data_IF_683309983015
#
_entry.id   IF_683309983015
#
_cell.length_a   1.000
_cell.length_b   1.000
_cell.length_c   1.000
_cell.angle_alpha   90.00
_cell.angle_beta   90.00
_cell.angle_gamma   90.00
#
_symmetry.space_group_name_H-M   'P 1'
#
loop_
_entity.id
_entity.type
_entity.pdbx_description
1 polymer ?
#
# COMPACT_ATOMS: atom_id res chain seq x y z
N UNK A 1 -11.44 10.47 -4.93
CA UNK A 1 -9.49 10.36 -6.05
C UNK A 1 -8.96 11.14 -6.55
N UNK A 2 -9.62 11.84 -7.38
CA UNK A 2 -8.94 12.86 -8.40
C UNK A 2 -8.75 14.61 -7.55
N UNK A 3 -9.97 15.01 -6.76
CA UNK A 3 -9.28 15.79 -5.40
C UNK A 3 -7.97 15.77 -4.85
N UNK A 4 -8.36 14.56 -4.16
CA UNK A 4 -7.31 13.82 -3.54
C UNK A 4 -6.26 13.61 -3.70
N UNK A 5 -5.86 13.27 -5.02
CA UNK A 5 -4.38 13.35 -5.51
C UNK A 5 -3.94 14.76 -5.72
N UNK A 6 -5.02 15.87 -6.43
CA UNK A 6 -4.62 17.31 -6.40
C UNK A 6 -4.37 17.95 -5.01
N UNK A 7 -4.92 17.93 -3.92
CA UNK A 7 -4.35 18.03 -2.40
C UNK A 7 -2.71 17.54 -2.24
N UNK A 8 -2.76 16.37 -2.73
CA UNK A 8 -1.58 15.81 -1.79
C UNK A 8 -0.13 16.57 -2.70
N UNK A 9 -0.39 16.57 -3.60
CA UNK A 9 0.78 17.08 -4.50
C UNK A 9 0.80 18.35 -4.25
N UNK A 10 -0.01 19.28 -4.53
CA UNK A 10 -0.14 20.64 -4.00
C UNK A 10 0.57 20.74 -2.61
N UNK A 11 0.46 20.16 -1.50
CA UNK A 11 0.90 19.97 -0.19
C UNK A 11 2.33 19.53 -0.66
N UNK A 12 2.54 18.44 -0.96
CA UNK A 12 4.12 18.31 -1.45
C UNK A 12 5.20 18.78 -2.08
N UNK A 13 4.91 19.95 -3.16
CA UNK A 13 5.14 21.00 -3.46
C UNK A 13 5.93 22.03 -2.72
N UNK A 14 4.98 21.84 -1.28
CA UNK A 14 5.36 23.31 -0.18
C UNK A 14 4.73 24.24 -0.28
N UNK A 15 4.65 25.18 0.87
CA UNK A 15 3.82 26.26 1.06
C UNK A 15 4.08 27.22 0.07
N UNK A 16 5.51 27.66 -0.61
CA UNK A 16 5.96 28.63 -1.18
C UNK A 16 5.52 28.09 -2.61
N UNK A 17 5.21 27.28 -3.21
CA UNK A 17 5.02 26.95 -5.02
C UNK A 17 3.43 27.29 -4.86
N UNK A 18 3.45 28.25 -5.54
CA UNK A 18 2.11 28.88 -6.08
C UNK A 18 1.71 28.52 -7.50
N UNK A 19 0.56 27.35 -8.07
CA UNK A 19 0.85 27.08 -9.22
C UNK A 19 1.76 26.01 -9.80
N UNK A 20 1.60 25.36 -10.52
CA UNK A 20 2.40 24.20 -10.84
C UNK A 20 1.64 23.32 -12.05
N UNK A 21 2.57 22.37 -12.53
CA UNK A 21 1.99 21.51 -13.68
C UNK A 21 0.68 20.59 -13.15
N UNK A 22 -0.37 20.89 -14.30
CA UNK A 22 -1.50 19.98 -13.85
C UNK A 22 -1.15 18.66 -13.67
N UNK A 23 -1.62 18.48 -12.13
CA UNK A 23 -1.48 16.92 -11.44
C UNK A 23 -2.42 16.21 -11.75
N UNK A 24 -3.70 16.76 -12.94
CA UNK A 24 -5.04 15.49 -13.32
C UNK A 24 -4.26 14.62 -14.18
N UNK A 25 -3.91 14.61 -15.10
CA UNK A 25 -2.93 13.54 -16.20
C UNK A 25 -2.33 12.68 -15.41
N UNK A 26 -1.49 12.77 -14.34
CA UNK A 26 -1.15 11.78 -13.36
C UNK A 26 -2.06 10.99 -12.64
N UNK A 27 -3.03 11.97 -12.05
CA UNK A 27 -4.46 11.39 -11.88
C UNK A 27 -4.59 10.01 -12.21
N UNK A 28 -5.01 10.33 -13.42
CA UNK A 28 -6.06 9.81 -14.57
C UNK A 28 -4.62 8.54 -14.96
N UNK A 29 -3.71 8.71 -15.38
CA UNK A 29 -2.81 7.54 -15.39
C UNK A 29 -2.87 6.46 -14.54
N UNK A 30 -2.50 7.01 -13.50
CA UNK A 30 -2.63 6.08 -11.66
C UNK A 30 -3.98 5.52 -11.27
N UNK A 31 -5.09 6.33 -11.76
CA UNK A 31 -6.27 5.67 -11.63
C UNK A 31 -6.33 4.94 -13.16
N UNK A 32 -5.72 4.80 -14.09
CA UNK A 32 -6.14 3.70 -15.38
C UNK A 32 -4.96 2.70 -14.88
N UNK A 33 -4.40 2.59 -14.04
CA UNK A 33 -3.48 1.26 -13.51
C UNK A 33 -4.33 0.54 -13.01
N UNK A 34 -4.66 1.57 -11.59
CA UNK A 34 -5.33 0.51 -10.23
C UNK A 34 -6.25 0.02 -11.17
N UNK A 35 -7.12 0.28 -11.99
CA UNK A 35 -7.93 -0.10 -13.09
C UNK A 35 -8.08 -1.53 -14.17
N UNK A 36 -6.80 -1.46 -14.27
CA UNK A 36 -6.39 -2.86 -14.96
C UNK A 36 -7.03 -4.12 -14.71
N UNK A 37 -7.83 -4.89 -15.74
CA UNK A 37 -8.56 -5.74 -15.32
C UNK A 37 -8.45 -6.97 -14.58
N UNK A 38 -6.77 -7.35 -15.17
CA UNK A 38 -6.39 -8.74 -14.15
C UNK A 38 -7.07 -8.25 -12.72
N UNK A 39 -6.83 -6.78 -11.89
CA UNK A 39 -6.64 -6.91 -10.70
C UNK A 39 -8.34 -7.37 -10.22
N UNK A 40 -8.27 -7.81 -9.19
CA UNK A 40 -9.55 -7.96 -8.25
C UNK A 40 -9.10 -7.21 -6.59
N UNK A 41 -7.81 -7.67 -6.09
CA UNK A 41 -8.18 -7.00 -4.73
C UNK A 41 -7.13 -5.91 -4.95
N UNK A 42 -6.20 -5.43 -5.60
CA UNK A 42 -5.53 -4.19 -5.89
C UNK A 42 -5.68 -3.30 -6.62
N UNK A 43 -7.33 -3.02 -6.71
CA UNK A 43 -7.90 -1.78 -7.41
C UNK A 43 -7.84 -0.81 -6.53
N UNK A 44 -8.78 0.54 -7.60
CA UNK A 44 -8.87 1.85 -6.89
C UNK A 44 -9.48 1.53 -5.48
N UNK A 45 -10.82 0.57 -5.22
CA UNK A 45 -11.10 0.68 -4.06
C UNK A 45 -9.90 0.46 -3.12
N UNK A 46 -8.97 -0.51 -3.26
CA UNK A 46 -7.76 -0.73 -1.97
C UNK A 46 -6.81 0.62 -1.84
N UNK A 47 -6.63 1.04 -3.32
CA UNK A 47 -6.08 2.67 -3.14
C UNK A 47 -7.09 3.65 -1.96
N UNK A 48 -8.11 3.29 -2.16
CA UNK A 48 -9.15 4.32 -1.27
C UNK A 48 -9.38 4.18 -0.17
N UNK A 49 -8.94 2.87 0.00
CA UNK A 49 -8.86 2.07 1.99
C UNK A 49 -7.66 2.23 2.45
N UNK A 50 -6.74 2.24 1.73
CA UNK A 50 -5.41 2.32 2.57
C UNK A 50 -5.47 3.94 2.63
N UNK A 51 -5.55 4.96 1.70
CA UNK A 51 -6.05 6.73 1.77
C UNK A 51 -6.90 6.85 2.88
N UNK A 52 -7.97 6.28 3.00
CA UNK A 52 -8.83 6.61 4.03
C UNK A 52 -8.19 5.77 5.20
N UNK A 53 -7.29 4.67 5.90
CA UNK A 53 -6.84 4.70 6.93
C UNK A 53 -5.37 5.55 6.94
N UNK A 54 -4.75 5.73 6.20
CA UNK A 54 -3.81 6.97 6.16
C UNK A 54 -4.90 8.23 6.63
N UNK A 55 -5.50 8.50 6.25
CA UNK A 55 -6.22 9.90 7.42
C UNK A 55 -6.69 9.47 8.56
N UNK A 56 -6.85 8.38 9.29
CA UNK A 56 -7.42 8.05 10.65
C UNK A 56 -5.50 7.90 11.45
N UNK A 57 -4.94 7.41 10.45
CA UNK A 57 -3.29 7.73 11.02
C UNK A 57 -2.29 8.95 10.72
N UNK A 58 -3.03 10.12 10.23
CA UNK A 58 -2.29 10.99 10.14
C UNK A 58 -1.29 11.84 11.11
N UNK A 59 -2.07 12.02 12.40
CA UNK A 59 -1.22 12.21 13.52
C UNK A 59 0.10 12.30 13.99
N UNK A 60 0.62 10.47 13.45
CA UNK A 60 1.56 10.07 13.24
C UNK A 60 2.73 10.46 12.78
N UNK A 61 2.27 10.62 11.23
CA UNK A 61 2.93 10.97 10.13
C UNK A 61 4.15 12.24 10.26
N UNK A 62 5.13 11.63 9.76
CA UNK A 62 6.22 13.53 9.98
C UNK A 62 5.97 14.43 8.62
N UNK A 63 5.75 13.45 7.44
CA UNK A 63 5.33 14.19 6.04
C UNK A 63 4.11 13.44 5.52
N UNK A 64 2.71 13.77 6.04
CA UNK A 64 1.02 13.49 5.78
C UNK A 64 1.58 12.97 4.42
N UNK A 65 2.08 14.03 2.88
CA UNK A 65 1.57 14.47 1.71
C UNK A 65 2.43 13.56 1.27
N UNK A 66 3.77 12.64 1.69
CA UNK A 66 5.16 11.85 1.14
C UNK A 66 4.23 10.89 1.41
N UNK A 67 3.48 10.62 2.28
CA UNK A 67 2.87 8.96 2.78
C UNK A 67 1.84 8.66 2.01
N UNK A 68 0.85 10.20 1.46
CA UNK A 68 -0.31 9.77 0.29
C UNK A 68 0.34 9.36 -0.72
N UNK A 69 1.34 10.04 -1.42
CA UNK A 69 2.08 9.95 -2.43
C UNK A 69 2.43 8.34 -2.38
N UNK A 70 3.05 8.06 -1.57
CA UNK A 70 3.51 7.19 -1.45
C UNK A 70 2.25 5.69 -1.84
N UNK A 71 1.31 5.81 -1.24
CA UNK A 71 -0.22 4.93 -1.11
C UNK A 71 -0.34 5.06 -2.17
N UNK A 72 -0.88 6.26 -3.30
CA UNK A 72 -1.14 6.06 -5.22
C UNK A 72 -0.15 5.46 -5.89
N UNK A 73 1.31 5.25 -5.28
CA UNK A 73 2.19 4.52 -6.24
C UNK A 73 2.52 3.20 -5.79
N UNK A 74 2.22 2.77 -4.93
CA UNK A 74 2.85 1.36 -3.83
C UNK A 74 2.16 0.28 -5.00
N UNK A 75 1.19 -0.35 -5.31
CA UNK A 75 1.06 -0.94 -6.46
C UNK A 75 0.52 -0.26 -7.82
N UNK A 76 0.82 1.02 -7.77
CA UNK A 76 0.82 1.75 -9.83
C UNK A 76 1.06 0.78 -10.73
N UNK A 77 2.58 0.31 -10.17
CA UNK A 77 2.89 -1.33 -11.43
C UNK A 77 2.43 -2.76 -10.48
N UNK A 78 1.70 -3.78 -11.16
CA UNK A 78 0.87 -4.96 -10.60
C UNK A 78 1.40 -5.90 -11.48
N UNK A 79 2.40 -6.47 -11.27
CA UNK A 79 1.89 -7.73 -12.22
C UNK A 79 2.45 -9.15 -11.36
N UNK A 80 1.59 -10.15 -11.05
CA UNK A 80 1.76 -11.05 -10.07
C UNK A 80 2.65 -12.43 -10.26
N UNK A 81 2.58 -11.84 -11.79
CA UNK A 81 3.88 -12.88 -12.50
C UNK A 81 5.04 -12.37 -12.26
N UNK A 82 5.28 -11.66 -11.58
CA UNK A 82 6.57 -10.93 -11.35
C UNK A 82 6.64 -10.15 -10.29
N UNK A 83 8.51 -10.33 -9.10
CA UNK A 83 8.84 -9.98 -7.78
C UNK A 83 9.27 -8.02 -7.95
N UNK A 84 9.21 -7.72 -9.02
CA UNK A 84 9.64 -6.46 -8.97
C UNK A 84 8.74 -4.98 -9.33
N UNK A 85 7.31 -5.49 -8.87
CA UNK A 85 6.01 -4.52 -8.54
C UNK A 85 6.84 -3.24 -7.86
N UNK A 86 7.14 -3.40 -6.23
CA UNK A 86 7.26 -2.31 -5.64
C UNK A 86 8.44 -1.38 -6.85
N UNK A 87 9.48 -1.87 -7.18
CA UNK A 87 10.76 -1.39 -7.88
C UNK A 87 9.99 -0.59 -8.74
N UNK A 88 9.42 -1.44 -9.33
CA UNK A 88 8.68 -0.61 -10.65
C UNK A 88 7.57 0.73 -10.67
N UNK A 89 7.23 0.49 -9.28
CA UNK A 89 6.12 1.40 -8.77
C UNK A 89 6.72 2.68 -8.15
N UNK A 90 8.07 2.14 -7.46
CA UNK A 90 8.77 3.33 -6.88
C UNK A 90 9.65 4.21 -8.17
N UNK A 91 10.11 3.41 -8.87
CA UNK A 91 11.10 4.15 -10.38
C UNK A 91 9.66 4.95 -11.18
N UNK A 92 8.90 4.66 -11.27
CA UNK A 92 7.43 5.35 -11.57
C UNK A 92 6.80 7.00 -10.94
N UNK A 93 7.19 6.70 -9.37
CA UNK A 93 7.35 8.24 -9.02
C UNK A 93 8.42 8.82 -8.93
N UNK A 94 9.60 8.62 -8.84
CA UNK A 94 10.90 8.73 -9.12
C UNK A 94 10.72 9.93 -10.93
N UNK A 95 10.32 8.61 -11.44
CA UNK A 95 9.77 10.14 -12.68
C UNK A 95 8.79 11.01 -12.58
N UNK A 96 7.49 10.60 -11.90
CA UNK A 96 6.43 11.48 -11.56
C UNK A 96 6.42 12.90 -10.98
N UNK A 97 7.13 12.90 -10.18
CA UNK A 97 6.71 13.86 -8.62
C UNK A 97 7.67 14.79 -9.62
N UNK A 98 8.89 14.66 -10.00
CA UNK A 98 9.93 16.07 -10.13
C UNK A 98 9.15 16.65 -11.35
N UNK A 99 8.37 15.99 -12.33
CA UNK A 99 7.57 16.69 -13.63
C UNK A 99 6.18 16.88 -12.84
N UNK A 100 5.70 16.62 -11.89
CA UNK A 100 4.71 17.65 -10.87
C UNK A 100 5.39 18.41 -9.92
N UNK A 101 7.02 18.99 -10.24
CA UNK A 101 7.27 19.97 -9.33
C UNK A 101 7.30 19.67 -7.99
N UNK A 102 7.57 18.43 -7.29
CA UNK A 102 7.76 18.00 -5.91
C UNK A 102 9.61 17.69 -5.73
N UNK A 103 9.97 18.56 -4.68
CA UNK A 103 11.17 18.77 -4.59
C UNK A 103 12.05 16.90 -4.65
N UNK A 104 13.31 16.82 -5.10
CA UNK A 104 13.71 15.88 -4.79
C UNK A 104 14.23 14.45 -3.59
N UNK A 105 13.81 15.16 -2.46
CA UNK A 105 14.03 14.84 -1.08
C UNK A 105 12.59 14.20 -0.89
N UNK A 106 11.87 14.96 -1.00
CA UNK A 106 10.46 14.02 -0.92
C UNK A 106 9.87 12.90 -2.12
N UNK A 107 10.42 12.81 -3.26
CA UNK A 107 10.48 12.12 -4.17
C UNK A 107 11.12 10.96 -4.11
N UNK A 108 12.55 11.17 -3.35
CA UNK A 108 13.43 10.05 -3.02
C UNK A 108 12.82 9.58 -1.75
N UNK A 109 12.18 9.78 -0.66
CA UNK A 109 11.44 9.40 0.29
C UNK A 109 10.26 8.90 -0.29
N UNK A 110 9.49 9.73 -1.10
CA UNK A 110 8.02 8.86 -2.03
C UNK A 110 8.41 7.21 -2.27
N UNK A 111 9.51 7.10 -3.27
CA UNK A 111 10.29 6.18 -3.73
C UNK A 111 10.54 5.33 -2.17
N UNK A 112 11.08 5.46 -1.49
CA UNK A 112 11.61 4.26 -0.24
C UNK A 112 10.34 3.74 -0.11
N UNK A 113 9.57 4.62 0.62
CA UNK A 113 8.20 4.04 1.17
C UNK A 113 7.79 3.39 0.24
N UNK A 114 7.28 3.39 -0.82
CA UNK A 114 7.03 2.67 -1.70
C UNK A 114 7.61 1.30 -1.89
N UNK A 115 8.95 1.63 -2.02
CA UNK A 115 9.71 0.15 -1.65
C UNK A 115 9.71 -0.43 -0.58
N UNK A 116 9.77 -0.09 0.66
CA UNK A 116 9.20 -0.48 1.89
C UNK A 116 7.91 -1.51 1.91
N UNK A 117 6.72 -1.09 1.43
CA UNK A 117 5.62 -2.67 0.62
C UNK A 117 6.32 -3.43 0.87
N UNK A 118 7.35 -4.07 0.14
CA UNK A 118 7.95 -5.33 -0.21
C UNK A 118 8.26 -6.21 1.53
N UNK A 119 8.14 -5.87 2.45
CA UNK A 119 8.22 -6.03 3.71
C UNK A 119 7.58 -5.94 4.72
N UNK A 120 7.00 -4.86 4.54
CA UNK A 120 5.89 -4.29 5.46
C UNK A 120 6.72 -4.31 7.02
N UNK A 121 8.25 -3.93 6.95
CA UNK A 121 8.78 -3.78 7.93
C UNK A 121 9.61 -2.66 8.16
N UNK A 122 9.19 -2.09 8.99
CA UNK A 122 9.64 0.02 9.49
C UNK A 122 10.43 -0.13 10.58
N UNK A 123 11.40 0.72 10.33
CA UNK A 123 12.03 0.88 11.34
C UNK A 123 11.52 1.49 12.54
N UNK A 124 11.76 1.61 13.68
CA UNK A 124 11.14 1.99 14.98
C UNK A 124 10.73 3.44 15.25
N UNK A 125 11.77 4.00 14.42
CA UNK A 125 12.01 5.25 14.32
C UNK A 125 11.71 6.13 12.80
N UNK A 126 10.68 5.24 12.07
CA UNK A 126 10.48 5.82 10.55
C UNK A 126 8.45 5.33 10.70
N UNK A 127 7.91 7.32 11.20
CA UNK A 127 6.65 7.41 11.16
C UNK A 127 6.17 7.09 10.09
N UNK A 128 6.65 7.89 8.66
CA UNK A 128 5.72 7.37 7.47
C UNK A 128 5.80 6.02 7.03
N UNK A 129 6.88 5.35 7.45
CA UNK A 129 6.79 3.71 7.02
C UNK A 129 5.31 3.75 7.79
N UNK A 130 5.99 3.42 8.81
CA UNK A 130 4.80 2.90 10.15
C UNK A 130 3.10 3.06 9.19
N UNK A 131 2.92 4.31 9.08
CA UNK A 131 2.10 4.43 8.92
C UNK A 131 1.15 4.10 7.28
N UNK A 132 2.25 3.78 5.91
CA UNK A 132 2.20 3.18 5.40
C UNK A 132 1.28 2.00 5.23
N UNK A 133 2.66 1.11 5.97
CA UNK A 133 2.53 -0.19 6.09
C UNK A 133 0.87 -0.70 7.29
N UNK A 134 1.09 0.27 8.15
CA UNK A 134 -0.23 0.31 9.02
C UNK A 134 -1.35 0.13 8.42
N UNK A 135 -1.56 1.01 7.25
CA UNK A 135 -2.73 1.38 6.21
C UNK A 135 -2.57 0.67 5.35
N UNK A 136 -1.82 0.04 4.88
CA UNK A 136 -2.02 -1.13 3.68
C UNK A 136 -1.87 -2.27 4.16
N UNK A 137 -1.94 -3.15 5.31
CA UNK A 137 -1.90 -4.27 6.14
C UNK A 137 -3.39 -3.86 6.67
N UNK A 138 -4.14 -2.47 6.94
CA UNK A 138 -5.19 -3.08 7.49
C UNK A 138 -6.46 -3.95 7.42
N UNK A 139 -6.38 -4.27 5.99
CA UNK A 139 -7.40 -4.98 5.40
C UNK A 139 -7.45 -6.35 6.52
N UNK A 140 -6.21 -6.61 6.73
CA UNK A 140 -6.14 -8.00 7.37
C UNK A 140 -6.49 -8.07 8.64
N UNK A 141 -7.11 -6.94 9.37
CA UNK A 141 -8.20 -6.66 10.50
C UNK A 141 -9.08 -6.59 10.14
N UNK A 142 -9.89 -6.75 9.34
CA UNK A 142 -11.34 -6.83 8.62
C UNK A 142 -12.41 -7.86 9.56
N UNK A 143 -13.39 -7.10 9.82
CA UNK A 143 -14.25 -8.93 9.76
C UNK A 143 -13.83 -10.32 8.91
N UNK A 144 -14.14 -11.18 9.55
CA UNK A 144 -14.24 -12.83 8.90
C UNK A 144 -14.90 -12.71 7.35
N UNK A 145 -15.71 -12.22 7.08
CA UNK A 145 -16.34 -12.11 5.89
C UNK A 145 -15.34 -11.04 4.84
N UNK A 146 -15.21 -9.81 5.45
CA UNK A 146 -14.46 -8.81 4.66
C UNK A 146 -13.01 -9.77 4.36
N UNK A 147 -12.29 -10.50 5.20
CA UNK A 147 -11.50 -10.83 5.19
C UNK A 147 -11.29 -12.24 4.00
N UNK A 148 -12.38 -12.68 4.33
CA UNK A 148 -12.46 -14.27 3.59
C UNK A 148 -12.69 -13.38 2.20
N UNK A 149 -13.14 -12.35 1.70
CA UNK A 149 -13.38 -11.97 0.15
C UNK A 149 -12.04 -11.21 -0.32
N UNK A 150 -11.58 -10.90 0.63
CA UNK A 150 -10.07 -9.87 0.73
C UNK A 150 -9.11 -11.05 -0.12
N UNK A 151 -9.11 -12.47 0.98
CA UNK A 151 -8.28 -13.60 0.58
C UNK A 151 -8.75 -14.23 -0.50
N UNK A 152 -10.29 -14.12 -1.41
CA UNK A 152 -10.44 -14.98 -2.23
C UNK A 152 -10.11 -14.17 -3.32
N UNK A 153 -10.28 -12.53 -3.16
CA UNK A 153 -9.96 -11.61 -4.39
C UNK A 153 -8.20 -11.77 -4.75
N UNK A 154 -7.68 -11.73 -3.71
CA UNK A 154 -5.93 -12.35 -3.58
C UNK A 154 -6.00 -13.35 -4.85
N UNK A 155 -6.79 -14.99 -4.35
CA UNK A 155 -6.76 -15.74 -5.13
C UNK A 155 -6.98 -15.58 -6.38
N UNK A 156 -7.69 -15.06 -6.82
CA UNK A 156 -8.09 -14.89 -7.92
C UNK A 156 -7.45 -14.10 -9.12
N UNK A 157 -6.64 -13.15 -8.71
CA UNK A 157 -5.27 -12.42 -9.14
C UNK A 157 -4.00 -13.57 -9.74
N UNK A 158 -3.80 -14.34 -8.95
CA UNK A 158 -3.03 -15.29 -9.08
C UNK A 158 -3.60 -16.71 -9.64
N UNK A 159 -5.09 -16.31 -10.44
CA UNK A 159 -5.55 -17.78 -10.63
C UNK A 159 -4.81 -18.78 -12.04
N UNK A 160 -3.66 -18.07 -12.54
CA UNK A 160 -2.79 -18.56 -13.75
C UNK A 160 -1.73 -19.67 -12.95
N UNK A 161 -1.79 -19.52 -11.34
CA UNK A 161 -0.77 -20.01 -10.71
C UNK A 161 -1.86 -21.46 -9.70
N UNK A 162 -1.00 -22.68 -9.89
CA UNK A 162 -1.49 -24.27 -10.11
C UNK A 162 -1.67 -23.50 -8.23
N UNK A 163 -3.00 -24.65 -7.67
CA UNK A 163 -3.48 -24.35 -6.08
C UNK A 163 -2.48 -24.45 -5.62
N UNK A 164 -1.65 -25.67 -5.32
CA UNK A 164 -0.49 -25.82 -4.84
C UNK A 164 0.35 -24.76 -4.48
N UNK A 165 1.11 -24.55 -5.76
CA UNK A 165 1.88 -23.36 -5.94
C UNK A 165 1.75 -22.42 -5.24
N UNK A 166 0.10 -21.73 -5.13
CA UNK A 166 -0.38 -20.63 -4.47
C UNK A 166 -0.07 -20.74 -3.15
N UNK A 167 -1.16 -21.89 -2.82
CA UNK A 167 -0.95 -22.38 -1.42
C UNK A 167 0.21 -22.26 -0.54
N UNK A 168 1.26 -22.75 -1.16
CA UNK A 168 3.23 -22.45 -0.68
C UNK A 168 3.02 -21.03 -0.56
N UNK A 169 3.14 -20.32 -1.96
CA UNK A 169 3.66 -18.93 -1.98
C UNK A 169 3.34 -18.28 -0.76
N UNK A 170 1.25 -18.11 -0.75
CA UNK A 170 0.29 -17.43 -0.01
C UNK A 170 0.84 -17.67 1.38
N UNK A 171 1.04 -18.71 1.80
CA UNK A 171 1.51 -19.12 3.14
C UNK A 171 3.14 -18.82 3.50
N UNK A 172 3.69 -18.52 2.65
CA UNK A 172 5.49 -18.38 2.97
C UNK A 172 4.95 -17.00 3.00
N UNK A 173 4.04 -16.17 2.39
CA UNK A 173 4.25 -14.34 2.75
C UNK A 173 2.92 -14.47 4.14
N UNK A 174 2.03 -14.99 4.51
CA UNK A 174 1.60 -15.19 5.72
C UNK A 174 2.61 -15.39 7.02
N UNK A 175 3.08 -16.26 6.65
CA UNK A 175 4.20 -16.47 8.02
C UNK A 175 5.75 -15.84 8.01
N UNK A 176 6.27 -14.97 6.88
CA UNK A 176 6.69 -13.88 6.87
C UNK A 176 6.25 -12.30 7.75
N UNK A 177 4.71 -12.29 7.61
CA UNK A 177 3.85 -11.55 8.38
C UNK A 177 3.62 -11.28 9.59
N UNK A 178 3.31 -13.04 9.67
CA UNK A 178 3.07 -13.27 11.73
C UNK A 178 4.69 -13.25 12.20
N UNK A 179 5.66 -13.70 11.75
CA UNK A 179 7.21 -13.62 11.66
C UNK A 179 7.62 -12.17 12.34
N UNK A 180 6.68 -10.78 11.95
CA UNK A 180 7.23 -9.49 12.95
C UNK A 180 6.78 -9.49 14.22
N UNK A 181 7.53 -8.79 15.24
CA UNK A 181 6.99 -8.93 16.05
C UNK A 181 6.02 -7.94 16.62
N UNK A 182 5.70 -7.11 15.44
CA UNK A 182 4.24 -6.80 15.68
C UNK A 182 3.76 -6.52 14.49
N UNK A 183 2.61 -6.33 13.53
CA UNK A 183 1.95 -6.28 12.75
C UNK A 183 1.65 -4.52 12.38
N UNK A 184 0.80 -4.45 13.44
CA UNK A 184 0.48 -2.64 13.09
C UNK A 184 2.10 -2.38 14.00
N UNK A 185 2.30 -0.97 13.58
CA UNK A 185 3.97 0.22 14.07
C UNK A 185 2.83 0.79 14.92
N UNK A 186 1.82 2.02 14.50
CA UNK A 186 1.39 2.63 14.98
C UNK A 186 0.71 2.42 16.20
N UNK A 187 0.67 3.11 17.31
CA UNK A 187 -0.05 2.75 18.50
C UNK A 187 -1.28 2.61 18.52
N UNK A 188 -2.05 3.09 17.34
CA UNK A 188 -3.56 3.03 17.23
C UNK A 188 -4.09 1.92 16.34
N UNK A 189 -3.03 1.37 15.31
CA UNK A 189 -3.00 0.35 14.37
C UNK A 189 -2.87 -1.04 15.47
N UNK A 190 -2.02 -0.93 16.65
CA UNK A 190 -1.33 -1.77 16.88
C UNK A 190 -2.91 -2.51 18.31
N UNK A 191 -3.41 -1.24 18.48
CA UNK A 191 -4.18 -1.61 19.35
C UNK A 191 -6.05 -1.86 19.58
N UNK A 192 -6.16 -1.56 17.95
CA UNK A 192 -7.44 -1.51 17.02
C UNK A 192 -7.13 -2.94 16.62
N UNK A 193 -6.03 -3.22 15.33
CA UNK A 193 -6.10 -4.37 14.69
C UNK A 193 -5.34 -5.12 14.82
N UNK A 194 -3.87 -5.19 15.23
CA UNK A 194 -3.31 -6.60 15.89
C UNK A 194 -3.79 -7.77 15.66
N UNK A 195 -4.89 -7.67 17.01
CA UNK A 195 -5.24 -9.25 17.52
C UNK A 195 -6.20 -9.64 16.34
N UNK A 196 -7.43 -9.26 15.51
CA UNK A 196 -8.01 -9.49 14.58
C UNK A 196 -7.22 -10.00 13.59
N UNK A 197 -6.01 -9.31 13.00
CA UNK A 197 -5.71 -9.56 11.89
C UNK A 197 -4.48 -10.77 11.65
N UNK A 198 -3.57 -11.11 13.06
CA UNK A 198 -2.95 -12.40 13.51
C UNK A 198 -4.02 -13.44 13.51
N UNK A 199 -5.64 -13.21 14.57
CA UNK A 199 -6.17 -14.08 13.98
C UNK A 199 -6.90 -14.55 12.77
N UNK A 200 -6.80 -13.81 11.62
CA UNK A 200 -7.09 -14.00 10.56
C UNK A 200 -6.08 -14.97 9.43
N UNK A 201 -5.09 -14.09 9.76
CA UNK A 201 -3.66 -14.60 8.86
C UNK A 201 -3.37 -16.41 9.52
N UNK A 202 -3.40 -16.39 10.81
CA UNK A 202 -3.47 -17.74 11.78
C UNK A 202 -4.31 -18.54 10.93
N UNK A 203 -5.76 -18.03 11.04
CA UNK A 203 -6.91 -19.38 10.25
C UNK A 203 -6.50 -19.25 8.66
N UNK A 204 -6.34 -18.53 8.07
CA UNK A 204 -5.60 -18.57 6.58
C UNK A 204 -4.73 -19.26 6.97
N UNK A 205 -3.87 -19.66 7.46
CA UNK A 205 -2.79 -20.10 7.11
C UNK A 205 -3.04 -21.82 7.35
N UNK A 206 -3.30 -21.91 8.54
CA UNK A 206 -4.47 -23.58 8.46
C UNK A 206 -4.70 -23.75 8.15
N UNK A 207 -5.57 -23.02 7.19
CA UNK A 207 -7.08 -23.54 5.65
C UNK A 207 -5.74 -23.92 4.78
N UNK A 208 -4.87 -23.58 4.67
CA UNK A 208 -3.54 -23.41 2.86
C UNK A 208 -2.67 -24.79 3.90
N UNK A 209 -2.48 -25.34 4.66
CA UNK A 209 -1.90 -26.06 5.32
C UNK A 209 -2.03 -27.54 6.09
N UNK A 210 -3.21 -27.43 6.11
CA UNK A 210 -3.94 -28.18 6.53
C UNK A 210 -4.75 -29.82 5.22
#
# INVERSE_FOLDING_TARGET
MARRWALAVAEARGPHVTGGPDPAPYADNLLSRWAEPQRRYHTVAHLAAVLERIDELAEHADDLPVVQLAAWFHDAVYRPDRSENEERSAALAERALPELGVGAARTAEVARLVRLTVTHDPSPDDPDGEVLCDADLAVLAGAPDDYAAYAAAVREEYGFVPDADFAAGRAAALRQLLALPRLFRTPMGYDRWEHTARRNLATELELLTG
#
